data_IF_192575108809
#
_entry.id   IF_192575108809
#
_cell.length_a   1.000
_cell.length_b   1.000
_cell.length_c   1.000
_cell.angle_alpha   90.00
_cell.angle_beta   90.00
_cell.angle_gamma   90.00
#
_symmetry.space_group_name_H-M   'P 1'
#
loop_
_entity.id
_entity.type
_entity.pdbx_description
1 polymer ?
#
# COMPACT_ATOMS: atom_id res chain seq x y z
N UNK A 1 27.48 0.31 7.89
CA UNK A 1 28.26 1.05 6.43
C UNK A 1 28.56 -0.40 5.88
N UNK A 2 28.30 -0.38 4.66
CA UNK A 2 28.75 -1.66 3.48
C UNK A 2 29.46 -0.97 2.70
N UNK A 3 30.97 -1.45 2.77
CA UNK A 3 31.55 -0.40 1.38
C UNK A 3 30.59 -0.67 0.29
N UNK A 4 30.75 1.23 -0.05
CA UNK A 4 30.40 1.66 -1.40
C UNK A 4 28.94 2.18 -0.93
N UNK A 5 28.17 2.16 -0.29
CA UNK A 5 27.03 2.41 0.18
C UNK A 5 27.07 3.65 1.23
N UNK A 6 25.98 4.98 0.75
CA UNK A 6 25.68 5.91 1.90
C UNK A 6 23.93 6.38 1.82
N UNK A 7 23.89 6.81 3.58
CA UNK A 7 22.75 7.88 3.57
C UNK A 7 21.92 8.82 2.41
N UNK A 8 23.58 9.77 1.64
CA UNK A 8 23.08 10.20 0.80
C UNK A 8 22.88 9.92 -0.71
N UNK A 9 23.14 8.52 -1.17
CA UNK A 9 22.88 7.67 -2.22
C UNK A 9 21.72 7.35 -1.93
N UNK A 10 21.40 6.39 -0.50
CA UNK A 10 19.67 5.95 -0.24
C UNK A 10 18.84 7.44 -0.76
N UNK A 11 19.29 8.75 -0.19
CA UNK A 11 18.19 9.96 -0.48
C UNK A 11 18.59 9.91 -1.49
N UNK A 12 18.94 10.25 -2.15
CA UNK A 12 19.42 10.47 -3.61
C UNK A 12 18.29 9.38 -4.74
N UNK A 13 18.62 8.32 -4.18
CA UNK A 13 17.83 7.20 -5.04
C UNK A 13 15.93 7.43 -5.09
N UNK A 14 15.86 7.77 -3.53
CA UNK A 14 14.54 8.00 -3.52
C UNK A 14 13.75 9.15 -3.79
N UNK A 15 14.63 10.33 -4.04
CA UNK A 15 14.39 11.47 -4.68
C UNK A 15 14.09 11.67 -6.17
N UNK A 16 14.89 10.65 -6.53
CA UNK A 16 14.68 10.43 -8.20
C UNK A 16 13.58 9.58 -8.45
N UNK A 17 13.64 8.67 -7.70
CA UNK A 17 12.29 7.76 -7.67
C UNK A 17 11.44 8.67 -7.60
N UNK A 18 11.19 9.09 -6.61
CA UNK A 18 9.84 9.93 -6.73
C UNK A 18 9.05 11.17 -7.26
N UNK A 19 10.46 11.41 -8.52
CA UNK A 19 10.63 12.65 -9.33
C UNK A 19 10.67 13.86 -8.87
N UNK A 20 11.34 14.52 -7.90
CA UNK A 20 11.41 15.17 -6.64
C UNK A 20 10.54 15.83 -6.25
N UNK A 21 9.20 15.17 -6.26
CA UNK A 21 8.15 15.78 -5.62
C UNK A 21 8.24 15.24 -4.12
N UNK A 22 9.26 14.44 -3.86
CA UNK A 22 9.29 13.97 -2.51
C UNK A 22 9.33 15.40 -1.34
N UNK A 23 9.10 15.29 -0.07
CA UNK A 23 9.53 16.10 1.08
C UNK A 23 10.66 15.77 1.46
N UNK A 24 11.87 16.89 1.43
CA UNK A 24 13.40 16.56 1.82
C UNK A 24 13.58 15.85 3.14
N UNK A 25 12.76 16.63 4.29
CA UNK A 25 13.15 16.48 5.52
C UNK A 25 12.51 15.29 5.98
N UNK A 26 11.41 14.61 5.26
CA UNK A 26 10.89 13.01 4.96
C UNK A 26 11.99 11.82 4.81
N UNK A 27 12.31 12.17 3.87
CA UNK A 27 13.56 11.08 2.75
C UNK A 27 14.65 11.27 3.81
N UNK A 28 14.97 12.51 4.47
CA UNK A 28 15.93 12.63 5.59
C UNK A 28 15.91 11.68 6.88
N UNK A 29 14.63 11.67 7.19
CA UNK A 29 14.22 10.93 8.32
C UNK A 29 14.44 9.45 8.17
N UNK A 30 13.40 9.14 6.96
CA UNK A 30 13.87 7.86 6.99
C UNK A 30 14.51 7.17 6.56
N UNK A 31 15.97 7.73 5.86
CA UNK A 31 17.24 6.85 5.55
C UNK A 31 18.13 7.27 6.84
N UNK A 32 18.02 7.96 7.19
CA UNK A 32 18.99 7.99 8.86
C UNK A 32 18.38 7.29 9.99
N UNK A 33 17.01 6.76 10.39
CA UNK A 33 16.48 6.41 11.31
C UNK A 33 16.76 4.78 10.64
N UNK A 34 15.77 4.66 9.55
CA UNK A 34 15.69 3.09 8.99
C UNK A 34 16.61 1.79 9.35
N UNK A 35 18.09 2.56 9.57
CA UNK A 35 19.01 1.64 9.79
C UNK A 35 18.64 1.06 11.35
N UNK A 36 18.41 1.92 12.07
CA UNK A 36 18.08 1.72 13.60
C UNK A 36 16.48 0.86 13.75
N UNK A 37 15.92 1.35 13.07
CA UNK A 37 14.68 0.03 13.03
C UNK A 37 14.86 -1.58 12.33
N UNK A 38 15.61 -1.60 11.15
CA UNK A 38 16.04 -2.89 10.61
C UNK A 38 17.09 -3.32 11.96
N UNK A 39 17.83 -3.01 12.73
CA UNK A 39 17.99 -3.60 13.78
C UNK A 39 16.99 -4.36 15.05
N UNK A 40 16.11 -2.96 14.87
CA UNK A 40 15.15 -3.23 16.44
C UNK A 40 14.68 -4.75 15.57
N UNK A 41 14.11 -4.73 14.27
CA UNK A 41 13.30 -5.96 13.97
C UNK A 41 14.04 -7.32 13.93
N UNK A 42 15.60 -7.19 14.28
CA UNK A 42 16.60 -8.08 14.39
C UNK A 42 16.07 -8.96 16.13
N UNK A 43 16.12 -7.42 16.74
CA UNK A 43 15.85 -8.13 17.79
C UNK A 43 14.76 -8.48 18.61
N UNK A 44 13.59 -8.23 17.77
CA UNK A 44 12.38 -8.97 17.73
C UNK A 44 12.32 -9.64 17.18
N UNK A 45 13.04 -10.83 16.72
CA UNK A 45 13.35 -11.65 15.99
C UNK A 45 12.65 -11.92 14.92
N UNK A 46 13.17 -11.11 13.68
CA UNK A 46 12.88 -10.94 12.72
C UNK A 46 14.29 -11.81 12.14
N UNK A 47 14.26 -13.12 10.95
CA UNK A 47 14.81 -13.78 10.93
C UNK A 47 15.32 -13.17 9.57
N UNK A 48 16.42 -12.17 9.15
CA UNK A 48 17.17 -11.84 8.01
C UNK A 48 17.88 -12.95 7.17
N UNK A 49 17.46 -12.76 6.16
CA UNK A 49 18.52 -13.80 5.49
C UNK A 49 20.32 -13.63 5.34
N UNK A 50 20.76 -14.48 5.64
CA UNK A 50 22.03 -14.28 5.94
C UNK A 50 23.52 -15.27 4.89
N UNK A 51 24.67 -14.39 5.04
CA UNK A 51 25.73 -14.64 4.25
C UNK A 51 25.96 -15.89 5.20
N UNK A 52 27.23 -16.88 4.43
CA UNK A 52 28.43 -17.66 4.99
C UNK A 52 28.98 -17.30 6.48
N UNK A 53 29.50 -15.76 6.46
CA UNK A 53 29.94 -15.14 7.34
C UNK A 53 29.02 -14.98 8.73
N UNK A 54 27.87 -14.55 8.65
CA UNK A 54 26.66 -14.79 9.63
C UNK A 54 26.76 -12.95 9.13
N UNK A 55 27.18 -12.16 7.88
CA UNK A 55 26.27 -10.85 7.79
C UNK A 55 24.96 -10.84 7.42
N UNK A 56 24.33 -9.96 7.10
CA UNK A 56 23.13 -9.97 6.47
C UNK A 56 23.10 -9.79 4.87
N UNK A 57 22.67 -10.83 4.20
CA UNK A 57 22.37 -10.80 2.27
C UNK A 57 21.49 -9.23 2.21
N UNK A 58 22.09 -8.88 1.21
CA UNK A 58 21.40 -7.65 0.46
C UNK A 58 21.09 -8.03 -1.07
N UNK A 59 20.06 -7.54 -1.12
CA UNK A 59 19.50 -7.70 -2.60
C UNK A 59 19.95 -6.01 -3.35
N UNK A 60 19.40 -6.04 -4.79
CA UNK A 60 19.28 -4.78 -5.67
C UNK A 60 17.70 -4.96 -5.98
N UNK A 61 17.12 -3.77 -5.97
CA UNK A 61 15.68 -3.94 -6.09
C UNK A 61 15.99 -2.13 -7.29
N UNK A 62 15.26 -2.54 -8.37
CA UNK A 62 14.77 -1.50 -9.37
C UNK A 62 14.43 0.02 -8.62
N UNK A 63 15.27 1.42 -9.55
CA UNK A 63 15.89 2.55 -8.44
C UNK A 63 16.99 2.30 -7.47
N UNK A 64 17.25 1.26 -7.21
CA UNK A 64 18.28 1.40 -6.41
C UNK A 64 19.99 1.54 -6.95
N UNK A 65 20.98 2.15 -6.29
CA UNK A 65 22.14 2.23 -6.86
C UNK A 65 22.92 1.34 -6.49
N UNK A 66 22.25 1.00 -5.01
CA UNK A 66 23.68 -0.03 -4.32
C UNK A 66 22.69 -1.24 -4.41
N UNK A 67 23.30 -2.34 -3.43
CA UNK A 67 22.62 -3.26 -2.87
C UNK A 67 22.58 -3.37 -1.36
N UNK A 68 21.22 -2.75 -0.82
CA UNK A 68 21.03 -2.53 0.09
C UNK A 68 19.99 -3.22 1.16
N UNK A 69 19.07 -3.74 0.23
CA UNK A 69 17.68 -4.41 0.70
C UNK A 69 18.05 -5.51 1.11
N UNK A 70 17.28 -5.85 2.70
CA UNK A 70 17.58 -6.62 3.32
C UNK A 70 16.49 -7.72 3.46
N UNK A 71 16.58 -9.01 3.43
CA UNK A 71 15.47 -9.68 3.01
C UNK A 71 15.38 -11.00 3.57
N UNK A 72 13.87 -11.63 3.67
CA UNK A 72 14.14 -13.24 4.00
C UNK A 72 13.23 -13.86 2.98
N UNK A 73 14.02 -14.49 1.96
CA UNK A 73 13.81 -14.90 0.57
C UNK A 73 13.00 -13.89 0.10
N UNK A 74 11.64 -14.31 -0.46
CA UNK A 74 10.98 -12.82 -1.23
C UNK A 74 9.35 -12.92 -0.42
N UNK A 75 9.44 -13.31 0.60
CA UNK A 75 8.34 -13.40 1.78
C UNK A 75 8.80 -12.69 2.74
N UNK A 76 9.67 -11.14 2.64
CA UNK A 76 9.76 -10.29 3.92
C UNK A 76 8.76 -9.64 4.87
N UNK A 77 8.01 -9.24 4.09
CA UNK A 77 7.17 -8.65 4.76
C UNK A 77 6.06 -9.56 5.80
N UNK A 78 5.96 -10.95 5.46
CA UNK A 78 5.22 -12.03 6.15
C UNK A 78 6.10 -12.01 7.46
N UNK A 79 7.40 -12.30 7.12
CA UNK A 79 8.01 -13.03 8.57
C UNK A 79 8.32 -11.58 9.25
N UNK A 80 8.56 -10.14 8.86
CA UNK A 80 8.28 -9.07 10.05
C UNK A 80 7.14 -8.90 10.24
N UNK A 81 6.23 -9.46 9.82
CA UNK A 81 4.57 -9.42 10.60
C UNK A 81 4.40 -10.63 11.77
N UNK A 82 4.87 -11.81 11.54
CA UNK A 82 5.10 -12.49 11.94
C UNK A 82 6.08 -12.08 13.43
N UNK A 83 7.08 -11.95 13.69
CA UNK A 83 8.17 -12.03 14.32
C UNK A 83 7.20 -10.42 15.03
N UNK A 84 6.79 -9.29 14.88
CA UNK A 84 6.14 -8.57 15.87
C UNK A 84 4.38 -9.08 15.98
N UNK A 85 4.02 -9.36 15.55
CA UNK A 85 2.86 -9.94 15.89
C UNK A 85 3.02 -11.32 17.46
N UNK A 86 3.88 -11.93 17.36
CA UNK A 86 4.65 -12.53 18.66
C UNK A 86 5.12 -11.95 19.82
N UNK A 87 5.77 -10.74 19.07
CA UNK A 87 6.44 -9.91 20.15
C UNK A 87 4.76 -9.22 21.17
N UNK A 88 4.16 -8.48 19.98
CA UNK A 88 2.78 -8.00 20.36
C UNK A 88 2.34 -8.96 21.83
N UNK A 89 1.98 -10.15 21.08
CA UNK A 89 0.86 -10.95 22.11
C UNK A 89 1.55 -11.43 23.64
N UNK A 90 3.24 -11.12 23.57
CA UNK A 90 3.86 -11.33 24.89
C UNK A 90 3.19 -9.84 26.00
N UNK A 91 3.08 -9.19 25.47
CA UNK A 91 2.87 -7.46 26.50
C UNK A 91 1.29 -8.30 26.86
N UNK A 92 1.39 -7.80 28.04
CA UNK A 92 -0.29 -7.93 28.50
C UNK A 92 -0.70 -6.45 28.73
N UNK A 93 0.04 -5.31 28.19
CA UNK A 93 -1.03 -4.20 28.16
C UNK A 93 -0.96 -3.42 26.71
N UNK A 94 -0.98 -5.09 25.54
CA UNK A 94 -1.92 -4.79 24.44
C UNK A 94 -2.83 -5.88 24.45
N UNK A 95 -3.69 -5.21 23.96
CA UNK A 95 -4.91 -5.70 23.55
C UNK A 95 -5.33 -5.68 21.93
N UNK A 96 -5.67 -7.61 21.32
CA UNK A 96 -5.60 -7.23 20.07
C UNK A 96 -7.17 -7.84 19.96
N UNK A 97 -7.80 -6.98 19.13
CA UNK A 97 -9.24 -7.51 18.54
C UNK A 97 -9.40 -7.62 17.19
N UNK A 98 -9.67 -8.75 16.71
CA UNK A 98 -9.36 -9.82 15.44
C UNK A 98 -11.08 -9.12 14.98
N UNK A 99 -11.26 -9.39 13.41
CA UNK A 99 -12.87 -9.33 13.12
C UNK A 99 -13.44 -7.89 13.60
N UNK A 100 -13.12 -6.81 13.92
CA UNK A 100 -13.55 -5.72 14.34
C UNK A 100 -13.30 -4.78 12.93
N UNK A 101 -14.23 -4.27 12.42
CA UNK A 101 -14.52 -2.84 11.40
C UNK A 101 -14.54 -1.99 11.88
N UNK A 102 -13.88 -0.96 12.46
CA UNK A 102 -14.32 0.38 12.86
C UNK A 102 -14.58 1.29 11.63
N UNK A 103 -16.06 1.73 11.81
CA UNK A 103 -17.05 2.33 10.43
C UNK A 103 -17.59 3.49 11.29
N UNK A 104 -17.10 3.97 12.20
CA UNK A 104 -17.16 5.41 12.83
C UNK A 104 -16.24 5.47 13.44
N UNK A 105 -15.63 6.74 13.45
CA UNK A 105 -14.93 7.84 14.66
C UNK A 105 -14.83 8.72 14.72
N UNK A 106 -15.31 9.75 15.93
CA UNK A 106 -15.88 10.55 16.32
C UNK A 106 -14.64 11.49 17.59
N UNK A 107 -14.47 12.57 17.39
CA UNK A 107 -13.45 13.43 18.09
C UNK A 107 -14.42 13.61 19.63
N UNK A 108 -14.08 13.28 20.70
CA UNK A 108 -14.50 13.56 22.11
C UNK A 108 -13.82 14.40 23.14
N UNK A 109 -14.41 15.16 24.37
CA UNK A 109 -13.30 15.66 25.30
C UNK A 109 -12.21 14.81 25.65
N UNK A 110 -10.88 15.13 25.54
CA UNK A 110 -9.44 14.82 25.47
C UNK A 110 -9.68 13.48 24.95
N UNK A 111 -9.90 12.94 23.89
CA UNK A 111 -9.75 11.86 23.19
C UNK A 111 -11.05 11.46 22.11
N UNK A 112 -10.93 9.95 21.82
CA UNK A 112 -11.97 9.49 20.48
C UNK A 112 -12.85 8.57 20.64
N UNK A 113 -14.04 8.51 19.92
CA UNK A 113 -14.67 7.62 20.02
C UNK A 113 -14.92 6.86 19.23
N UNK A 114 -14.16 5.21 18.99
CA UNK A 114 -14.44 4.33 17.97
C UNK A 114 -15.84 3.06 17.70
N UNK A 115 -16.69 3.72 16.67
CA UNK A 115 -17.70 2.25 16.71
C UNK A 115 -17.37 1.51 15.82
N UNK A 116 -17.30 0.20 16.11
CA UNK A 116 -16.76 -0.96 15.63
C UNK A 116 -18.19 -2.04 15.36
N UNK A 117 -17.84 -2.95 14.22
CA UNK A 117 -18.47 -4.15 14.18
C UNK A 117 -18.01 -5.27 14.38
N UNK A 118 -18.44 -6.05 15.25
CA UNK A 118 -17.28 -6.97 16.21
C UNK A 118 -17.98 -8.44 14.98
N UNK A 119 -17.16 -9.13 14.31
CA UNK A 119 -17.84 -10.31 13.57
C UNK A 119 -18.64 -9.94 12.85
N UNK A 120 -18.66 -9.01 12.03
CA UNK A 120 -19.58 -8.18 11.15
C UNK A 120 -21.07 -8.28 11.44
N UNK A 121 -21.37 -8.26 13.17
CA UNK A 121 -23.14 -8.56 13.52
C UNK A 121 -22.97 -7.77 14.06
N UNK A 122 -22.29 -7.60 15.57
CA UNK A 122 -22.27 -6.54 16.78
C UNK A 122 -21.50 -5.48 16.92
N UNK A 123 -22.49 -4.85 17.21
CA UNK A 123 -21.98 -3.16 17.58
C UNK A 123 -21.09 -3.17 19.04
N UNK A 124 -19.67 -2.38 18.83
CA UNK A 124 -18.77 -1.79 19.78
C UNK A 124 -18.64 -1.24 19.99
N UNK A 125 -17.92 -0.14 21.31
CA UNK A 125 -17.64 0.93 21.03
C UNK A 125 -16.53 1.08 21.74
N UNK A 126 -15.09 1.94 21.89
CA UNK A 126 -13.88 1.67 22.58
C UNK A 126 -13.62 3.34 22.87
N UNK A 127 -13.30 4.02 23.20
CA UNK A 127 -13.14 4.87 23.70
C UNK A 127 -11.28 5.36 23.99
N UNK A 128 -10.51 6.09 23.48
CA UNK A 128 -9.25 6.74 23.49
C UNK A 128 -8.73 7.59 23.65
N UNK A 129 -7.68 7.84 24.53
CA UNK A 129 -6.93 9.23 24.65
C UNK A 129 -6.55 10.05 22.95
N UNK A 130 -5.57 8.73 22.29
CA UNK A 130 -5.07 8.99 21.11
C UNK A 130 -5.70 7.97 20.30
N UNK A 131 -5.33 8.35 18.86
CA UNK A 131 -5.41 7.15 17.65
C UNK A 131 -4.55 7.49 16.68
N UNK A 132 -4.35 5.99 16.44
CA UNK A 132 -3.39 5.76 15.31
C UNK A 132 -3.77 5.29 14.15
N UNK A 133 -4.04 5.86 13.20
CA UNK A 133 -4.66 5.07 11.99
C UNK A 133 -3.50 4.30 11.54
N UNK A 134 -3.41 3.02 11.20
CA UNK A 134 -2.36 2.06 10.73
C UNK A 134 -2.95 1.47 9.42
N UNK A 135 -3.96 1.86 8.68
CA UNK A 135 -5.16 0.74 7.92
C UNK A 135 -4.59 0.37 6.84
N UNK A 136 -3.51 0.80 6.42
CA UNK A 136 -2.69 0.24 4.61
C UNK A 136 -3.53 1.16 3.95
N UNK A 137 -3.47 0.64 2.76
CA UNK A 137 -3.65 1.62 1.21
C UNK A 137 -4.84 1.15 0.94
N UNK A 138 -5.08 1.00 -0.70
CA UNK A 138 -6.83 1.48 -0.87
C UNK A 138 -6.94 0.37 -2.62
N UNK A 139 -6.00 -0.40 -2.30
CA UNK A 139 -5.94 -1.06 -3.42
C UNK A 139 -7.30 -1.82 -3.84
N UNK A 140 -8.13 -2.19 -3.12
CA UNK A 140 -9.28 -2.52 -3.57
C UNK A 140 -10.52 -1.29 -3.77
N UNK A 141 -9.80 -0.40 -4.15
CA UNK A 141 -10.95 0.48 -5.08
C UNK A 141 -10.85 0.40 -6.34
N UNK A 142 -9.69 -0.49 -6.68
CA UNK A 142 -9.26 -0.58 -8.55
C UNK A 142 -9.76 -2.28 -8.51
N UNK A 143 -9.93 -2.45 -10.08
CA UNK A 143 -10.68 -3.96 -9.85
C UNK A 143 -9.96 -5.29 -10.38
N UNK A 144 -8.25 -4.82 -10.19
CA UNK A 144 -7.09 -5.39 -10.12
C UNK A 144 -6.42 -5.28 -9.10
N UNK A 145 -5.89 -5.55 -8.38
CA UNK A 145 -4.84 -5.25 -7.07
C UNK A 145 -3.82 -6.30 -6.67
N UNK A 146 -2.72 -6.27 -6.18
CA UNK A 146 -2.01 -6.97 -5.53
C UNK A 146 -2.03 -6.46 -3.80
N UNK A 147 -3.01 -5.73 -3.81
CA UNK A 147 -3.20 -5.64 -2.36
C UNK A 147 -4.71 -6.97 -1.59
N UNK A 148 -4.31 -7.15 -0.65
CA UNK A 148 -5.06 -8.13 0.03
C UNK A 148 -6.79 -7.16 0.47
N UNK A 149 -7.99 -8.34 0.60
CA UNK A 149 -9.25 -7.53 0.46
C UNK A 149 -9.60 -6.41 1.54
N UNK A 150 -8.05 -6.25 2.40
CA UNK A 150 -8.84 -5.31 3.41
C UNK A 150 -8.09 -4.17 3.09
N UNK A 151 -7.55 -3.92 2.18
CA UNK A 151 -6.51 -2.45 1.52
C UNK A 151 -7.87 -1.37 1.03
N UNK A 152 -9.14 -1.28 1.93
CA UNK A 152 -10.59 -0.64 1.63
C UNK A 152 -10.40 0.94 1.58
N UNK A 153 -9.17 1.50 2.48
CA UNK A 153 -9.24 2.98 2.26
C UNK A 153 -10.06 3.61 3.51
N UNK A 154 -10.22 2.53 4.56
CA UNK A 154 -11.20 2.43 5.40
C UNK A 154 -10.44 4.10 6.70
N UNK A 155 -9.41 4.03 6.60
CA UNK A 155 -9.05 4.59 7.62
C UNK A 155 -8.86 6.09 6.88
N UNK A 156 -8.64 6.17 6.09
CA UNK A 156 -8.18 7.36 4.85
C UNK A 156 -10.24 7.97 5.14
N UNK A 157 -11.01 7.31 4.66
CA UNK A 157 -12.44 7.47 5.06
C UNK A 157 -12.54 8.29 6.01
N UNK A 158 -12.24 7.27 7.19
CA UNK A 158 -12.66 7.86 8.70
C UNK A 158 -12.14 9.16 8.99
N UNK A 159 -10.69 9.12 8.53
CA UNK A 159 -10.20 10.55 8.52
C UNK A 159 -10.46 11.78 7.98
N UNK A 160 -11.01 11.72 6.62
CA UNK A 160 -11.66 12.87 5.84
C UNK A 160 -13.25 12.90 6.74
N UNK A 161 -13.77 11.93 6.86
CA UNK A 161 -14.96 12.08 7.72
C UNK A 161 -14.73 13.07 8.77
N UNK A 162 -13.95 12.64 9.60
CA UNK A 162 -13.37 13.95 10.56
C UNK A 162 -12.97 15.19 10.07
N UNK A 163 -12.71 15.22 9.30
CA UNK A 163 -11.88 16.55 8.54
C UNK A 163 -10.32 16.99 8.28
N UNK A 164 -9.90 15.87 8.44
CA UNK A 164 -8.73 15.49 8.50
C UNK A 164 -7.98 16.18 7.21
N UNK A 165 -7.27 16.64 6.83
CA UNK A 165 -6.11 16.86 5.26
C UNK A 165 -5.55 15.52 5.15
N UNK A 166 -6.02 15.30 3.66
CA UNK A 166 -5.77 14.79 2.56
C UNK A 166 -5.05 15.02 1.38
N UNK A 167 -3.59 13.95 1.21
CA UNK A 167 -3.08 14.83 0.49
C UNK A 167 -2.71 13.60 -0.86
N UNK A 168 -2.52 14.40 -2.27
CA UNK A 168 -2.29 13.46 -3.48
C UNK A 168 -2.40 12.38 -3.67
N UNK A 169 -3.91 12.08 -2.92
CA UNK A 169 -4.34 10.17 -3.28
C UNK A 169 -4.63 9.88 -4.30
N UNK A 170 -4.46 10.72 -5.74
CA UNK A 170 -4.11 10.09 -6.73
C UNK A 170 -2.78 9.58 -7.45
N UNK A 171 -1.94 10.31 -6.37
CA UNK A 171 -0.36 9.66 -6.51
C UNK A 171 -0.41 8.11 -6.08
N UNK A 172 -0.84 7.30 -6.75
CA UNK A 172 -1.29 5.21 -6.78
C UNK A 172 0.11 5.16 -7.72
N UNK A 173 0.99 4.13 -7.18
CA UNK A 173 2.13 3.60 -7.95
C UNK A 173 1.01 1.94 -8.71
N UNK A 174 1.34 1.32 -9.84
CA UNK A 174 0.80 0.55 -10.65
C UNK A 174 2.11 -0.19 -10.63
N UNK A 175 2.15 -0.99 -10.21
CA UNK A 175 3.40 -2.34 -10.54
C UNK A 175 2.76 -3.01 -11.76
N UNK A 176 4.32 -3.27 -12.56
CA UNK A 176 4.31 -3.43 -14.32
C UNK A 176 3.58 -5.19 -13.96
N UNK A 177 4.12 -6.02 -13.26
CA UNK A 177 4.58 -7.19 -13.24
C UNK A 177 3.74 -8.05 -12.52
N UNK A 178 2.25 -7.33 -12.33
CA UNK A 178 1.15 -8.90 -11.67
C UNK A 178 1.19 -9.83 -12.37
N UNK A 179 1.07 -11.33 -12.07
CA UNK A 179 0.41 -12.23 -12.89
C UNK A 179 -1.08 -12.07 -13.02
N UNK A 180 -0.75 -11.88 -14.84
CA UNK A 180 -2.21 -11.69 -15.41
C UNK A 180 -2.88 -12.97 -15.29
N UNK A 181 -3.95 -12.86 -13.97
CA UNK A 181 -5.14 -13.89 -14.11
C UNK A 181 -6.56 -13.63 -13.58
N UNK A 182 -7.37 -14.30 -13.44
CA UNK A 182 -8.76 -13.71 -13.40
C UNK A 182 -9.08 -13.30 -12.20
N UNK A 183 -8.11 -13.23 -10.79
CA UNK A 183 -8.61 -13.19 -9.64
C UNK A 183 -8.73 -11.58 -9.54
N UNK A 184 -8.62 -11.40 -8.56
CA UNK A 184 -9.41 -9.68 -8.59
C UNK A 184 -8.14 -9.39 -7.50
N UNK A 185 -7.49 -10.43 -6.63
CA UNK A 185 -6.14 -10.24 -6.10
C UNK A 185 -4.95 -10.74 -6.83
N UNK A 186 -3.96 -9.89 -7.42
CA UNK A 186 -3.34 -9.97 -8.33
C UNK A 186 -2.27 -11.08 -7.60
N UNK A 187 -1.54 -12.12 -7.97
CA UNK A 187 -0.41 -12.69 -7.72
C UNK A 187 1.53 -11.76 -8.41
N UNK A 188 1.54 -11.45 -7.05
CA UNK A 188 3.16 -10.13 -7.10
C UNK A 188 3.93 -11.12 -8.09
N UNK A 189 4.39 -10.58 -8.88
CA UNK A 189 6.07 -11.11 -9.85
C UNK A 189 6.63 -10.44 -9.24
N UNK A 190 7.53 -10.15 -8.39
CA UNK A 190 8.17 -9.06 -7.52
C UNK A 190 9.33 -8.58 -8.50
N UNK A 191 9.15 -7.48 -7.98
CA UNK A 191 10.49 -6.34 -9.20
C UNK A 191 11.97 -6.96 -9.42
N UNK A 192 12.29 -8.14 -8.05
CA UNK A 192 13.28 -8.42 -8.01
C UNK A 192 13.77 -9.44 -9.12
N UNK A 193 12.60 -10.25 -9.86
CA UNK A 193 12.62 -11.06 -10.63
C UNK A 193 12.93 -10.23 -12.12
N UNK A 194 12.59 -9.21 -12.44
CA UNK A 194 13.14 -8.37 -13.38
C UNK A 194 14.93 -7.78 -13.29
N UNK A 195 15.03 -7.40 -12.19
CA UNK A 195 16.27 -7.32 -11.35
C UNK A 195 17.36 -8.28 -11.40
N UNK A 196 17.20 -9.74 -11.27
CA UNK A 196 17.78 -10.89 -11.65
C UNK A 196 17.37 -10.77 -13.18
N UNK A 197 16.98 -10.03 -14.39
CA UNK A 197 17.40 -10.05 -15.69
C UNK A 197 16.47 -10.30 -16.57
N UNK A 198 15.25 -10.90 -16.00
CA UNK A 198 14.15 -11.28 -16.59
C UNK A 198 13.80 -10.21 -17.86
N UNK A 199 13.11 -10.96 -19.24
CA UNK A 199 12.93 -10.07 -20.33
C UNK A 199 11.20 -9.53 -20.31
N UNK A 200 11.27 -8.21 -20.61
CA UNK A 200 9.36 -8.19 -20.68
C UNK A 200 9.28 -8.46 -22.16
N UNK A 201 8.00 -8.97 -22.79
CA UNK A 201 7.67 -9.28 -24.01
C UNK A 201 6.51 -9.02 -23.92
N UNK A 202 6.01 -8.60 -25.43
CA UNK A 202 4.64 -8.17 -25.63
C UNK A 202 4.27 -9.37 -26.25
N UNK A 203 2.73 -9.28 -26.73
CA UNK A 203 1.92 -10.59 -27.69
C UNK A 203 2.60 -11.45 -28.60
N UNK A 204 3.50 -10.83 -29.66
CA UNK A 204 4.53 -10.91 -30.51
C UNK A 204 5.48 -11.89 -30.13
N UNK A 205 5.60 -12.21 -28.80
CA UNK A 205 7.10 -12.55 -28.06
C UNK A 205 8.35 -11.69 -28.29
N UNK A 206 8.31 -10.39 -28.40
CA UNK A 206 9.05 -9.56 -28.64
C UNK A 206 9.55 -8.91 -27.13
N UNK A 207 10.52 -8.50 -27.13
CA UNK A 207 11.34 -7.58 -26.28
C UNK A 207 10.89 -6.15 -26.65
N UNK A 208 10.35 -5.55 -25.70
CA UNK A 208 9.79 -3.68 -26.28
C UNK A 208 10.29 -2.62 -25.19
N UNK A 209 10.80 -3.02 -24.24
CA UNK A 209 10.76 -1.72 -23.30
C UNK A 209 12.58 -0.46 -24.18
N UNK A 210 13.43 -1.00 -24.82
CA UNK A 210 14.38 -0.54 -25.81
C UNK A 210 13.72 0.81 -26.47
N UNK A 211 12.42 0.62 -26.70
CA UNK A 211 11.57 1.79 -27.15
C UNK A 211 11.04 2.75 -26.71
N UNK A 212 11.21 2.64 -25.33
CA UNK A 212 10.45 3.63 -24.38
C UNK A 212 11.49 3.91 -23.41
N UNK A 213 11.96 2.90 -22.37
CA UNK A 213 13.70 3.53 -22.03
C UNK A 213 14.90 3.08 -21.78
N UNK A 214 15.54 3.80 -22.27
CA UNK A 214 16.99 3.10 -22.24
C UNK A 214 17.51 2.06 -21.23
N UNK A 215 17.00 2.38 -20.01
CA UNK A 215 17.20 1.27 -18.53
C UNK A 215 16.75 0.02 -18.68
N UNK A 216 15.85 -0.16 -19.64
CA UNK A 216 14.90 -1.50 -20.25
C UNK A 216 14.07 -1.56 -19.19
N UNK A 217 14.10 -2.58 -18.53
CA UNK A 217 13.19 -3.62 -17.77
C UNK A 217 13.62 -2.94 -16.42
N UNK A 218 14.51 -2.57 -15.90
CA UNK A 218 15.33 -1.91 -15.00
C UNK A 218 15.15 -0.13 -14.31
N UNK A 219 13.86 -0.09 -15.56
CA UNK A 219 13.39 1.18 -15.77
C UNK A 219 12.68 1.29 -14.80
N UNK A 220 12.12 2.53 -13.66
CA UNK A 220 10.95 2.92 -12.71
C UNK A 220 9.73 2.17 -13.03
N UNK A 221 9.34 1.63 -12.33
CA UNK A 221 7.34 1.13 -12.37
C UNK A 221 6.54 1.57 -12.85
N UNK A 222 6.84 3.26 -12.79
CA UNK A 222 5.72 3.97 -13.64
C UNK A 222 6.52 3.97 -15.10
N UNK A 223 7.55 4.38 -15.10
CA UNK A 223 8.14 4.12 -16.73
C UNK A 223 7.48 2.56 -17.52
N UNK A 224 7.93 1.67 -16.81
CA UNK A 224 7.66 -0.17 -17.19
C UNK A 224 6.26 0.14 -17.43
N UNK A 225 5.39 0.54 -16.35
CA UNK A 225 3.90 0.35 -16.85
C UNK A 225 3.46 1.00 -17.66
N UNK A 226 3.49 2.40 -17.90
CA UNK A 226 3.13 3.32 -18.68
C UNK A 226 4.08 2.71 -20.06
N UNK A 227 4.81 1.64 -20.41
CA UNK A 227 5.47 1.72 -21.58
C UNK A 227 4.26 -0.10 -21.96
N UNK A 228 3.94 -0.52 -21.53
CA UNK A 228 3.15 -1.66 -20.96
C UNK A 228 1.66 -1.35 -21.55
N UNK A 229 0.94 -0.35 -20.82
CA UNK A 229 0.04 0.32 -21.78
C UNK A 229 0.02 1.00 -23.38
N UNK A 230 1.46 1.57 -23.78
CA UNK A 230 1.20 2.08 -24.90
C UNK A 230 1.73 0.83 -25.60
N UNK A 231 2.61 0.38 -25.69
CA UNK A 231 2.74 -1.07 -25.99
C UNK A 231 1.13 -2.12 -26.45
N UNK A 232 0.40 -2.22 -25.23
CA UNK A 232 -0.66 -2.37 -25.47
C UNK A 232 -1.54 -1.90 -26.60
N UNK A 233 -1.42 -0.41 -26.34
CA UNK A 233 -2.18 0.18 -27.36
C UNK A 233 -1.93 0.10 -29.15
N UNK A 234 -0.45 -0.61 -29.24
CA UNK A 234 0.39 -0.52 -30.52
C UNK A 234 0.27 -2.06 -30.58
N UNK A 235 -0.14 -3.11 -30.36
CA UNK A 235 -0.34 -4.10 -30.49
C UNK A 235 -1.84 -4.78 -30.40
N UNK A 236 -2.87 -4.01 -29.63
CA UNK A 236 -4.11 -4.03 -29.79
C UNK A 236 -4.08 -5.33 -28.85
N UNK A 237 -3.21 -5.47 -28.26
CA UNK A 237 -3.54 -6.82 -27.06
C UNK A 237 -2.83 -6.60 -25.75
N UNK A 238 -3.29 -7.13 -24.49
CA UNK A 238 -3.17 -6.91 -23.01
C UNK A 238 -2.00 -7.86 -23.19
N UNK A 239 -1.87 -9.28 -23.88
CA UNK A 239 -0.97 -10.24 -23.68
C UNK A 239 0.08 -9.90 -23.67
N UNK A 240 1.37 -9.69 -22.15
CA UNK A 240 2.27 -9.25 -22.07
C UNK A 240 2.98 -10.87 -21.07
N UNK A 241 4.44 -10.61 -20.98
CA UNK A 241 5.19 -12.30 -20.33
C UNK A 241 6.64 -11.17 -19.53
N UNK A 242 7.33 -12.11 -19.10
CA UNK A 242 8.24 -11.91 -18.21
C UNK A 242 8.92 -13.57 -18.66
N UNK A 243 10.21 -13.46 -19.12
CA UNK A 243 10.79 -14.57 -19.65
C UNK A 243 12.45 -14.47 -18.89
N UNK A 244 12.59 -15.40 -17.76
CA UNK A 244 13.41 -15.87 -16.66
C UNK A 244 14.33 -17.01 -16.95
N UNK A 245 13.12 -18.18 -17.69
CA UNK A 245 14.10 -19.32 -18.05
C UNK A 245 15.81 -19.66 -18.08
N UNK A 246 16.06 -18.49 -18.78
CA UNK A 246 17.59 -18.97 -19.41
C UNK A 246 18.33 -19.23 -17.55
N UNK A 247 18.06 -18.98 -16.98
CA UNK A 247 18.44 -18.66 -15.40
C UNK A 247 18.52 -20.22 -15.19
N UNK A 248 17.59 -21.07 -15.41
CA UNK A 248 17.82 -22.52 -15.40
C UNK A 248 16.86 -22.92 -13.76
N UNK A 249 16.09 -24.28 -14.10
CA UNK A 249 15.33 -24.69 -12.74
C UNK A 249 15.82 -24.51 -11.52
N UNK A 250 16.78 -24.94 -10.85
CA UNK A 250 17.17 -24.90 -9.81
C UNK A 250 18.50 -23.67 -9.03
N UNK A 251 18.01 -22.39 -10.10
CA UNK A 251 18.68 -21.51 -9.44
C UNK A 251 17.19 -20.29 -9.14
N UNK A 252 16.24 -21.25 -10.19
CA UNK A 252 14.49 -20.01 -9.76
C UNK A 252 14.00 -20.23 -8.51
N UNK A 253 13.89 -22.12 -8.62
CA UNK A 253 13.17 -22.59 -7.48
C UNK A 253 14.16 -22.05 -6.18
N UNK A 254 15.11 -22.21 -5.88
CA UNK A 254 16.07 -22.04 -4.66
C UNK A 254 15.70 -19.93 -4.82
N UNK A 255 15.94 -19.14 -5.66
CA UNK A 255 15.73 -17.53 -5.50
C UNK A 255 14.74 -16.99 -5.13
N UNK A 256 13.23 -17.61 -5.70
CA UNK A 256 12.12 -17.50 -5.98
C UNK A 256 10.91 -18.43 -5.37
N UNK A 257 11.26 -19.26 -4.20
CA UNK A 257 10.39 -20.00 -4.27
C UNK A 257 8.52 -19.96 -4.31
N UNK A 258 8.43 -18.85 -3.21
CA UNK A 258 6.95 -18.45 -3.48
C UNK A 258 6.57 -18.13 -4.29
N UNK A 259 7.39 -17.37 -5.64
CA UNK A 259 6.82 -17.08 -6.96
C UNK A 259 6.55 -18.20 -7.90
N UNK A 260 8.03 -18.76 -7.70
CA UNK A 260 7.85 -20.14 -8.38
C UNK A 260 6.20 -20.74 -8.02
N UNK A 261 5.98 -21.34 -6.60
CA UNK A 261 5.12 -22.19 -6.28
C UNK A 261 3.37 -21.05 -6.48
N UNK A 262 3.57 -20.25 -6.72
CA UNK A 262 2.36 -18.80 -6.73
C UNK A 262 1.95 -19.25 -8.72
N UNK A 263 2.95 -19.09 -9.38
CA UNK A 263 3.05 -20.02 -10.88
C UNK A 263 2.04 -21.05 -10.82
N UNK A 264 2.86 -21.88 -10.17
CA UNK A 264 2.43 -23.03 -10.62
C UNK A 264 1.14 -23.27 -10.19
N UNK A 265 0.53 -22.73 -9.28
CA UNK A 265 -0.82 -22.72 -8.51
C UNK A 265 -1.74 -22.58 -9.91
N UNK A 266 -0.98 -21.11 -10.63
CA UNK A 266 -2.22 -20.99 -11.89
C UNK A 266 -1.46 -21.68 -13.21
N UNK A 267 -1.09 -22.95 -12.94
CA UNK A 267 -0.48 -23.80 -13.90
C UNK A 267 0.09 -23.39 -15.08
N UNK A 268 1.16 -22.74 -14.43
CA UNK A 268 2.84 -21.74 -15.32
C UNK A 268 3.49 -22.25 -14.35
N UNK A 269 4.93 -23.03 -15.14
CA UNK A 269 6.05 -23.47 -14.90
C UNK A 269 7.00 -22.41 -15.11
N UNK A 270 7.22 -21.94 -14.35
CA UNK A 270 8.56 -19.98 -14.72
C UNK A 270 9.69 -20.72 -15.49
N UNK A 271 10.03 -21.62 -14.79
CA UNK A 271 11.39 -22.50 -15.30
C UNK A 271 11.47 -22.94 -17.01
N UNK A 272 9.98 -22.99 -17.54
CA UNK A 272 9.74 -23.66 -18.58
C UNK A 272 8.90 -22.73 -19.46
N UNK A 273 7.99 -21.83 -18.83
CA UNK A 273 7.02 -21.36 -19.01
C UNK A 273 6.78 -19.41 -19.33
N UNK A 274 6.44 -19.06 -20.04
CA UNK A 274 6.51 -17.78 -20.04
C UNK A 274 5.35 -16.73 -19.44
N UNK A 275 5.73 -16.01 -17.95
CA UNK A 275 4.98 -15.08 -16.96
C UNK A 275 4.39 -14.57 -17.56
N UNK A 276 3.04 -15.07 -17.68
CA UNK A 276 1.84 -13.55 -18.10
C UNK A 276 1.78 -12.42 -16.80
N UNK A 277 1.99 -11.47 -17.70
CA UNK A 277 1.76 -10.29 -16.39
C UNK A 277 0.99 -8.80 -17.36
N UNK A 278 0.46 -8.24 -16.24
CA UNK A 278 0.11 -6.85 -16.41
C UNK A 278 0.06 -6.05 -15.45
N UNK A 279 0.25 -4.80 -16.22
CA UNK A 279 -0.35 -3.79 -14.54
C UNK A 279 -1.40 -3.75 -13.64
N UNK A 280 -1.08 -3.36 -12.50
CA UNK A 280 -2.09 -3.67 -11.51
C UNK A 280 -1.91 -2.61 -10.29
N UNK A 281 -2.66 -1.93 -9.75
CA UNK A 281 -2.75 -1.11 -8.66
C UNK A 281 -1.61 -2.21 -7.71
N UNK A 282 -0.84 -1.19 -6.98
CA UNK A 282 0.10 -1.99 -5.83
C UNK A 282 0.04 -0.50 -4.64
N UNK A 283 0.43 0.41 -4.54
CA UNK A 283 1.01 1.02 -3.49
C UNK A 283 -0.19 2.55 -3.32
N UNK A 284 -0.40 3.15 -2.46
CA UNK A 284 -0.48 4.73 -2.17
C UNK A 284 0.73 5.18 -1.98
N UNK A 285 0.84 6.64 -2.74
CA UNK A 285 2.05 7.61 -2.16
C UNK A 285 1.16 8.60 -1.34
N UNK A 286 0.06 8.90 -1.68
CA UNK A 286 -0.67 10.32 -1.34
C UNK A 286 -1.45 9.13 0.09
N UNK A 287 -2.13 9.78 1.05
CA UNK A 287 -3.12 9.64 2.10
C UNK A 287 -3.17 10.88 2.93
N UNK A 288 -3.61 10.22 4.41
CA UNK A 288 -3.66 11.48 5.53
C UNK A 288 -2.22 12.27 5.51
N UNK A 289 -2.81 13.06 5.60
CA UNK A 289 -0.95 14.28 6.14
C UNK A 289 -0.69 14.53 6.87
N UNK A 290 0.47 14.14 7.64
CA UNK A 290 0.82 14.00 8.52
C UNK A 290 2.41 14.76 8.55
N UNK A 291 2.71 15.13 9.95
CA UNK A 291 3.84 15.99 10.23
C UNK A 291 5.30 14.64 10.18
N UNK A 292 6.38 15.28 10.30
CA UNK A 292 7.68 14.28 10.84
C UNK A 292 7.27 13.64 11.98
N UNK A 293 6.32 13.72 12.71
CA UNK A 293 6.37 12.69 14.38
C UNK A 293 4.48 11.91 13.82
N UNK A 294 4.35 11.89 12.41
CA UNK A 294 3.39 11.34 11.92
C UNK A 294 1.88 12.01 12.90
N UNK A 295 1.81 13.11 13.35
CA UNK A 295 0.66 13.54 13.47
C UNK A 295 -0.21 14.08 12.22
N UNK A 296 -1.25 14.23 12.31
CA UNK A 296 -2.25 14.70 11.49
C UNK A 296 -2.65 16.19 11.94
N UNK A 297 -3.72 16.64 10.92
CA UNK A 297 -4.50 18.16 10.98
C UNK A 297 -4.99 18.03 12.18
N UNK A 298 -5.43 16.34 12.82
CA UNK A 298 -6.28 16.23 14.02
C UNK A 298 -5.96 16.11 15.39
N UNK A 299 -5.93 17.08 16.57
CA UNK A 299 -5.08 16.70 17.49
C UNK A 299 -5.14 15.39 18.47
N UNK A 300 -4.32 14.88 19.00
CA UNK A 300 -4.40 13.15 19.60
C UNK A 300 -4.33 12.28 18.39
N UNK A 301 -4.51 12.76 17.24
CA UNK A 301 -4.67 11.56 16.04
C UNK A 301 -3.41 11.58 15.11
N UNK A 302 -3.09 10.42 14.98
CA UNK A 302 -1.59 10.23 14.01
C UNK A 302 -2.07 9.25 12.81
N UNK A 303 -1.08 9.49 11.98
CA UNK A 303 -1.31 7.89 10.94
C UNK A 303 0.09 7.53 10.41
N UNK A 304 -0.33 6.26 10.32
CA UNK A 304 1.19 5.69 10.12
C UNK A 304 1.31 4.67 8.45
N UNK A 305 1.83 4.30 8.18
CA UNK A 305 1.78 3.50 6.83
C UNK A 305 1.20 3.84 6.04
N UNK A 306 1.46 2.57 4.82
CA UNK A 306 0.55 3.16 3.39
C UNK A 306 -0.90 4.16 3.77
N UNK A 307 -1.48 4.20 4.50
CA UNK A 307 -2.54 5.12 5.02
C UNK A 307 -2.32 7.15 4.81
N UNK A 308 -1.08 6.72 4.98
CA UNK A 308 -0.64 8.28 5.92
C UNK A 308 0.63 9.17 4.41
N UNK A 309 0.01 10.20 4.25
CA UNK A 309 1.30 10.94 3.29
C UNK A 309 2.40 12.02 4.19
N UNK A 310 3.20 11.06 3.99
CA UNK A 310 4.56 11.53 5.01
C UNK A 310 5.45 12.51 4.29
N UNK A 311 4.92 12.16 2.81
CA UNK A 311 5.90 12.57 1.60
C UNK A 311 7.15 12.39 1.58
N UNK A 312 7.69 10.96 2.14
CA UNK A 312 8.43 10.20 1.24
C UNK A 312 8.86 9.80 -0.25
N UNK A 313 7.50 9.35 -0.07
CA UNK A 313 7.94 8.98 -2.02
C UNK A 313 7.23 9.85 -2.65
N UNK A 314 6.74 11.23 -2.92
CA UNK A 314 6.66 11.71 -4.03
C UNK A 314 5.64 11.13 -5.19
N UNK A 315 5.77 11.31 -6.49
CA UNK A 315 4.92 10.75 -7.59
C UNK A 315 5.59 9.34 -7.18
N UNK A 316 6.19 9.02 -6.98
CA UNK A 316 6.69 7.25 -7.44
C UNK A 316 7.67 6.40 -6.25
N UNK A 317 6.69 5.72 -5.89
CA UNK A 317 7.64 4.87 -4.40
C UNK A 317 8.88 3.83 -4.79
N UNK A 318 10.15 4.24 -4.69
CA UNK A 318 11.09 3.26 -4.25
C UNK A 318 11.10 2.07 -3.68
N UNK A 319 11.49 0.86 -4.34
CA UNK A 319 10.86 -0.15 -4.06
C UNK A 319 11.75 -0.62 -2.62
N UNK A 320 10.98 -1.25 -1.75
CA UNK A 320 10.97 -1.30 -0.33
C UNK A 320 11.14 -0.45 0.78
N UNK A 321 10.88 0.49 0.60
CA UNK A 321 11.11 1.97 1.47
C UNK A 321 9.84 1.83 2.21
N UNK A 322 8.18 1.36 1.80
CA UNK A 322 7.21 1.44 2.17
C UNK A 322 6.98 0.77 3.62
N UNK A 323 7.74 -0.42 3.92
CA UNK A 323 7.92 -0.88 5.22
C UNK A 323 8.97 -0.50 6.29
N UNK A 324 10.52 0.41 5.55
CA UNK A 324 10.58 1.32 6.38
C UNK A 324 9.99 2.68 6.53
N UNK A 325 9.32 3.12 5.68
CA UNK A 325 8.25 4.20 6.73
C UNK A 325 6.86 3.95 7.57
N UNK A 326 6.86 2.97 7.34
CA UNK A 326 5.65 2.20 8.33
C UNK A 326 6.28 1.86 9.59
N UNK A 327 7.66 1.68 9.79
CA UNK A 327 8.82 1.41 10.83
C UNK A 327 8.99 2.68 11.48
N UNK A 328 9.61 3.61 10.78
CA UNK A 328 10.51 5.12 11.28
C UNK A 328 8.91 6.02 11.47
N UNK A 329 8.31 5.96 10.69
CA UNK A 329 7.11 6.91 10.78
C UNK A 329 6.39 6.42 12.58
N UNK A 330 6.14 4.78 12.25
CA UNK A 330 5.52 4.49 13.35
C UNK A 330 6.24 4.56 14.72
N UNK A 331 7.49 4.49 14.79
CA UNK A 331 8.23 4.82 16.36
C UNK A 331 8.31 6.06 16.78
N UNK A 332 8.62 7.34 15.65
CA UNK A 332 8.07 8.76 15.63
C UNK A 332 6.88 8.85 16.68
N UNK A 333 5.77 8.25 15.97
CA UNK A 333 4.16 8.29 16.43
C UNK A 333 4.67 8.14 18.09
N UNK A 334 4.85 7.20 17.95
CA UNK A 334 4.95 6.27 19.47
C UNK A 334 5.46 7.41 20.33
N UNK A 335 6.97 7.53 19.97
CA UNK A 335 7.87 8.71 21.13
C UNK A 335 6.97 9.74 21.55
N UNK A 336 6.40 10.36 20.26
CA UNK A 336 5.54 11.70 20.52
C UNK A 336 4.11 11.53 21.42
N UNK A 337 3.44 10.08 20.82
CA UNK A 337 2.30 10.01 22.15
C UNK A 337 2.93 9.77 23.41
N UNK A 338 4.06 8.85 24.00
CA UNK A 338 4.70 8.96 25.07
C UNK A 338 4.84 9.81 25.66
N UNK A 339 5.42 11.29 24.90
CA UNK A 339 6.09 12.64 25.40
C UNK A 339 4.64 13.42 26.03
N UNK A 340 3.63 13.21 24.86
CA UNK A 340 2.16 14.24 25.19
C UNK A 340 1.44 13.47 26.45
N UNK A 341 1.53 12.15 26.33
CA UNK A 341 0.71 11.88 27.97
C UNK A 341 1.48 12.10 29.30
N UNK A 342 2.36 11.92 29.43
CA UNK A 342 3.39 12.46 30.29
C UNK A 342 3.32 14.00 30.71
N UNK A 343 2.61 14.71 30.09
CA UNK A 343 2.62 16.10 29.84
C UNK A 343 1.44 16.73 30.13
N UNK A 344 0.67 15.77 29.37
CA UNK A 344 -1.23 15.97 29.64
C UNK A 344 -1.56 14.66 29.86
N UNK A 345 -1.83 14.69 31.42
CA UNK A 345 -2.28 13.32 31.52
C UNK A 345 -3.87 13.30 31.91
N UNK A 346 -4.41 14.17 31.04
CA UNK A 346 -6.52 14.25 31.04
C UNK A 346 -6.53 13.21 29.93
N UNK A 347 -7.31 12.32 30.40
CA UNK A 347 -7.75 11.38 29.79
C UNK A 347 -9.04 11.57 29.15
N UNK A 348 -9.70 10.93 28.06
CA UNK A 348 -11.23 10.80 27.67
C UNK A 348 -12.33 10.30 28.60
N UNK A 349 -13.23 11.22 28.54
CA UNK A 349 -14.27 10.74 29.19
C UNK A 349 -15.02 9.81 28.88
N UNK A 350 -15.37 8.95 29.32
CA UNK A 350 -16.68 7.82 29.10
C UNK A 350 -17.83 8.09 28.74
N UNK A 351 -18.81 8.27 28.43
CA UNK A 351 -20.07 8.27 28.43
C UNK A 351 -20.82 7.05 27.58
N UNK A 352 -22.20 6.91 28.08
CA UNK A 352 -22.88 6.23 27.08
C UNK A 352 -23.18 6.18 25.97
N UNK A 353 -22.89 5.20 24.77
CA UNK A 353 -22.82 5.71 23.44
C UNK A 353 -23.85 3.90 23.03
N UNK A 354 -24.80 4.18 22.45
CA UNK A 354 -25.40 3.27 21.73
C UNK A 354 -25.37 3.35 20.33
N UNK A 355 -24.93 3.07 19.14
CA UNK A 355 -25.15 3.17 17.83
C UNK A 355 -26.15 1.93 17.28
N UNK A 356 -26.63 2.58 16.80
CA UNK A 356 -27.79 1.79 15.78
C UNK A 356 -27.00 1.11 14.34
N UNK A 357 -27.13 -0.48 14.22
CA UNK A 357 -26.60 -0.26 13.15
C UNK A 357 -27.60 -1.02 11.84
N UNK A 358 -28.92 -0.93 12.50
CA UNK A 358 -30.20 -1.40 11.60
C UNK A 358 -30.19 -0.40 10.37
N UNK A 359 -31.06 -0.91 8.99
CA UNK A 359 -31.29 -0.34 8.29
C UNK A 359 -31.71 -1.75 6.94
N UNK A 360 -31.84 -0.54 5.92
CA UNK A 360 -32.19 -1.39 4.20
C UNK A 360 -30.63 -2.51 4.03
N UNK A 361 -30.91 -3.63 2.93
CA UNK A 361 -29.65 -4.05 2.58
C UNK A 361 -29.16 -3.57 1.57
N UNK A 362 -27.74 -3.45 1.10
CA UNK A 362 -27.19 -2.34 0.43
C UNK A 362 -27.02 -3.13 -0.42
N UNK A 363 -27.77 -2.46 -1.88
CA UNK A 363 -27.34 -2.91 -3.29
C UNK A 363 -26.42 -3.75 -3.91
N UNK A 364 -26.77 -4.58 -4.53
CA UNK A 364 -25.43 -5.40 -4.87
C UNK A 364 -25.62 -4.83 -6.36
N UNK A 365 -24.06 -5.35 -6.43
CA UNK A 365 -23.06 -4.88 -7.54
C UNK A 365 -22.65 -3.23 -7.25
N UNK A 366 -23.22 -2.78 -6.47
CA UNK A 366 -22.49 -1.08 -6.03
C UNK A 366 -20.76 -1.04 -6.03
N UNK A 367 -20.13 -1.93 -5.01
CA UNK A 367 -18.78 -2.30 -4.78
C UNK A 367 -17.98 -2.18 -6.26
N UNK A 368 -18.65 -3.33 -7.26
CA UNK A 368 -18.26 -3.66 -8.32
C UNK A 368 -18.30 -2.48 -9.30
N UNK A 369 -18.91 -1.84 -8.98
CA UNK A 369 -19.27 -0.84 -9.98
C UNK A 369 -18.27 0.68 -9.74
N UNK A 370 -18.07 0.66 -8.90
CA UNK A 370 -16.79 1.35 -8.03
C UNK A 370 -15.81 1.29 -8.42
N UNK A 371 -15.06 0.07 -8.63
CA UNK A 371 -13.95 -0.49 -9.42
C UNK A 371 -13.89 -0.41 -10.48
N UNK A 372 -14.93 -0.78 -11.29
CA UNK A 372 -15.26 -0.73 -12.68
C UNK A 372 -15.26 1.16 -13.52
N UNK A 373 -15.36 1.80 -12.39
CA UNK A 373 -15.14 3.08 -12.57
C UNK A 373 -13.82 3.71 -12.67
N UNK A 374 -12.85 3.27 -11.12
CA UNK A 374 -11.44 3.33 -11.04
C UNK A 374 -10.90 3.08 -11.99
N UNK A 375 -11.29 1.62 -12.75
CA UNK A 375 -10.23 1.15 -13.53
C UNK A 375 -10.24 1.53 -14.91
N UNK A 376 -11.56 2.31 -15.66
CA UNK A 376 -11.27 2.85 -16.48
C UNK A 376 -11.14 4.60 -16.87
N UNK A 377 -11.11 5.12 -15.37
CA UNK A 377 -11.16 6.38 -15.72
C UNK A 377 -9.36 6.72 -14.71
N UNK A 378 -8.98 5.82 -13.93
CA UNK A 378 -7.70 6.55 -13.19
C UNK A 378 -7.30 4.94 -13.29
N UNK A 379 -6.43 4.89 -14.36
CA UNK A 379 -5.26 3.74 -14.51
C UNK A 379 -3.88 4.33 -15.08
N UNK A 380 -3.02 3.71 -15.22
CA UNK A 380 -1.86 3.71 -15.17
C UNK A 380 -1.65 5.09 -16.24
N UNK A 381 -2.19 4.94 -17.51
CA UNK A 381 -2.54 6.22 -18.14
C UNK A 381 -4.07 7.08 -17.83
N UNK A 382 -3.97 7.97 -17.62
CA UNK A 382 -5.98 8.33 -16.91
C UNK A 382 -6.49 8.62 -18.49
N UNK A 383 -7.65 8.40 -17.99
CA UNK A 383 -8.55 9.01 -19.10
C UNK A 383 -9.52 9.97 -18.70
N UNK A 384 -9.47 11.12 -19.53
CA UNK A 384 -9.85 12.33 -18.79
C UNK A 384 -11.59 12.72 -19.04
N UNK A 385 -11.56 12.03 -20.38
CA UNK A 385 -13.25 12.07 -20.10
C UNK A 385 -13.87 11.17 -19.35
N UNK A 386 -13.16 9.60 -19.43
CA UNK A 386 -13.66 8.99 -18.31
C UNK A 386 -13.91 9.42 -17.06
N UNK A 387 -12.81 10.35 -16.33
CA UNK A 387 -12.20 10.82 -14.78
C UNK A 387 -13.72 11.47 -14.69
N UNK A 388 -14.53 12.80 -15.90
CA UNK A 388 -15.06 13.68 -15.85
C UNK A 388 -16.62 12.59 -15.38
N UNK A 389 -17.08 11.68 -16.00
CA UNK A 389 -18.02 10.73 -16.19
C UNK A 389 -18.32 9.96 -15.15
N UNK A 390 -17.01 9.34 -14.50
CA UNK A 390 -16.87 8.53 -13.42
C UNK A 390 -17.20 9.33 -12.27
N UNK A 391 -16.41 10.45 -11.96
CA UNK A 391 -16.40 11.29 -10.83
C UNK A 391 -18.05 11.66 -10.48
N UNK A 392 -18.95 12.26 -11.44
CA UNK A 392 -20.27 12.50 -11.75
C UNK A 392 -20.95 11.18 -10.82
N UNK A 393 -20.82 9.81 -11.66
CA UNK A 393 -21.22 8.89 -11.09
C UNK A 393 -20.93 8.20 -9.77
N UNK A 394 -19.34 8.15 -9.10
CA UNK A 394 -19.14 7.92 -7.86
C UNK A 394 -20.12 8.92 -7.01
N UNK A 395 -19.88 10.53 -7.08
CA UNK A 395 -20.19 11.06 -6.40
C UNK A 395 -22.15 10.93 -5.97
N UNK A 396 -22.33 10.60 -7.30
CA UNK A 396 -23.96 10.16 -7.09
C UNK A 396 -24.27 8.42 -6.05
N UNK A 397 -23.08 7.81 -6.33
CA UNK A 397 -23.29 6.38 -5.48
C UNK A 397 -22.96 6.94 -4.08
N UNK A 398 -21.96 7.80 -3.95
CA UNK A 398 -21.21 8.58 -2.11
C UNK A 398 -22.72 9.02 -1.61
N UNK A 399 -23.42 10.19 -2.46
CA UNK A 399 -24.69 10.72 -1.73
C UNK A 399 -25.56 9.78 -1.53
N UNK A 400 -25.83 8.56 -2.11
CA UNK A 400 -26.73 7.28 -2.13
C UNK A 400 -26.33 6.90 -0.65
N UNK A 401 -24.89 6.42 -0.25
CA UNK A 401 -24.45 5.81 0.59
C UNK A 401 -24.65 6.56 1.60
N UNK A 402 -24.55 7.80 1.87
CA UNK A 402 -24.49 8.79 3.19
C UNK A 402 -25.47 8.95 3.19
N UNK A 403 -26.88 9.18 2.59
CA UNK A 403 -28.38 9.81 2.90
C UNK A 403 -29.20 8.40 2.73
N UNK A 404 -28.68 7.18 2.33
CA UNK A 404 -29.26 6.17 2.28
C UNK A 404 -29.35 5.57 3.98
N UNK A 405 -30.82 4.97 4.19
CA UNK A 405 -30.83 4.03 5.97
C UNK A 405 -30.76 3.13 5.63
N UNK A 406 -29.32 2.38 5.15
CA UNK A 406 -28.56 1.06 4.78
C UNK A 406 -28.00 0.64 6.18
N UNK A 407 -28.29 -0.31 6.66
CA UNK A 407 -27.82 -1.30 7.53
C UNK A 407 -26.09 -1.77 7.49
N UNK A 408 -25.33 -0.95 8.66
CA UNK A 408 -24.28 -0.91 8.42
C UNK A 408 -23.51 -2.58 8.82
N UNK A 409 -22.79 -2.70 8.17
CA UNK A 409 -22.42 -4.11 7.78
C UNK A 409 -20.87 -4.19 7.30
N UNK A 410 -20.20 -4.88 6.71
CA UNK A 410 -19.05 -5.08 6.49
C UNK A 410 -18.97 -4.33 5.22
N UNK A 411 -19.95 -4.84 4.34
CA UNK A 411 -20.42 -4.59 3.02
C UNK A 411 -20.88 -3.11 2.55
N UNK A 412 -21.28 -2.62 3.34
CA UNK A 412 -21.49 -1.10 3.72
C UNK A 412 -20.51 -0.21 3.90
N UNK A 413 -19.71 -0.76 4.98
CA UNK A 413 -18.58 0.15 5.65
C UNK A 413 -17.44 0.30 3.99
N UNK A 414 -17.27 -0.83 3.59
CA UNK A 414 -16.16 -1.00 2.06
C UNK A 414 -17.06 -0.33 1.41
N UNK A 415 -18.25 -0.31 0.76
CA UNK A 415 -18.58 0.40 -0.16
C UNK A 415 -18.53 1.88 0.13
N UNK A 416 -18.92 2.37 1.21
CA UNK A 416 -18.71 4.06 1.89
C UNK A 416 -17.16 3.82 1.57
N UNK A 417 -16.37 3.96 2.17
CA UNK A 417 -14.84 4.02 2.25
C UNK A 417 -14.23 3.96 0.86
N UNK A 418 -14.87 2.55 -0.29
CA UNK A 418 -14.28 2.99 -1.76
C UNK A 418 -14.89 4.49 -2.84
N UNK A 419 -16.35 4.42 -2.55
CA UNK A 419 -17.16 5.43 -2.91
C UNK A 419 -16.25 6.89 -2.06
N UNK A 420 -15.39 7.00 -1.21
CA UNK A 420 -15.01 8.22 -0.78
C UNK A 420 -13.80 8.40 -1.04
N UNK A 421 -12.84 6.75 -1.16
CA UNK A 421 -11.28 7.32 -2.19
C UNK A 421 -12.07 7.80 -3.35
N UNK A 422 -12.51 6.76 -4.02
CA UNK A 422 -12.81 7.58 -6.01
C UNK A 422 -13.09 8.54 -5.79
N UNK A 423 -14.03 9.37 -5.15
CA UNK A 423 -14.33 10.38 -4.98
C UNK A 423 -13.21 11.46 -5.01
N UNK A 424 -11.79 11.26 -4.15
CA UNK A 424 -11.05 12.58 -3.41
C UNK A 424 -10.21 12.26 -4.61
N UNK A 425 -9.55 10.87 -5.63
CA UNK A 425 -9.07 10.49 -6.76
C UNK A 425 -9.16 11.20 -7.65
N UNK A 426 -10.79 10.88 -8.38
CA UNK A 426 -10.70 11.71 -9.52
C UNK A 426 -11.39 13.15 -9.31
N UNK A 427 -11.26 13.44 -8.25
CA UNK A 427 -11.42 15.17 -8.28
C UNK A 427 -10.51 15.54 -8.04
N UNK A 428 -9.43 15.24 -7.36
CA UNK A 428 -7.85 15.66 -7.20
C UNK A 428 -7.42 15.45 -9.14
N UNK A 429 -7.98 14.44 -10.12
CA UNK A 429 -7.21 14.14 -11.15
C UNK A 429 -7.77 14.84 -12.19
N UNK A 430 -9.80 15.39 -11.87
CA UNK A 430 -9.79 16.24 -12.71
C UNK A 430 -9.65 17.78 -12.87
N UNK A 431 -8.67 18.29 -11.49
CA UNK A 431 -8.90 19.78 -11.02
C UNK A 431 -7.23 20.00 -11.65
N UNK A 432 -6.31 18.45 -11.56
CA UNK A 432 -4.72 18.59 -12.03
C UNK A 432 -4.51 18.98 -13.26
#
# INVERSE_FOLDING_TARGET
TIENDSYELHYNDTMIAGGQANTPDAVNTLVHEGPDQVRQLIKYGVNFDRNSDGTLQKTLEGGHSRRRIVHYKDTTGAEIVRALLVEAKKRSNITLVENADVFKLTKVKNGFCADMLLNGKTAATVFSDFCVIATGGIGRVYKYTTNPVVATGDGIRLAYDMGATIKELSYVQFHPTAFNGNDMEQFLISESVRGEGAYLLNCNKERFMDRYDKRLELAPRDVVSRSIILESRRTGSDNFYLDIRYKGHDYLVNRFPGIYEGCLKHGVDMTKDLIPVFPCQHYLMGGIDVDLDARTSISRMYAVGECSHTGVHGKNRLASNSLLEALVFGKRAADDITSLSKKDPDHVTVTEHKTDISGAPLPKGMRTEIRSIMQRSYFVIPDMDAVRVGLKRVDAILMRLKNGKFAITPDYCEALSLATVAHIILKEVDEG
#
